data_IF_886129330572
#
_entry.id   IF_886129330572
#
_cell.length_a   1.000
_cell.length_b   1.000
_cell.length_c   1.000
_cell.angle_alpha   90.00
_cell.angle_beta   90.00
_cell.angle_gamma   90.00
#
_symmetry.space_group_name_H-M   'P 1'
#
loop_
_entity.id
_entity.type
_entity.pdbx_description
1 polymer ?
#
# COMPACT_ATOMS: atom_id res chain seq x y z
N UNK A 1 -79.27 44.73 -12.83
CA UNK A 1 -78.72 44.51 -14.16
C UNK A 1 -77.62 44.24 -14.33
N UNK A 2 -77.42 42.76 -14.70
CA UNK A 2 -77.63 42.17 -15.57
C UNK A 2 -77.27 40.52 -15.22
N UNK A 3 -78.05 39.35 -15.86
CA UNK A 3 -77.58 38.26 -15.70
C UNK A 3 -76.26 37.76 -16.07
N UNK A 4 -76.10 36.54 -15.30
CA UNK A 4 -76.27 35.11 -15.51
C UNK A 4 -75.55 34.62 -16.88
N UNK A 5 -74.91 34.23 -17.22
CA UNK A 5 -74.38 32.92 -17.56
C UNK A 5 -73.47 32.04 -17.09
N UNK A 6 -74.05 30.88 -17.08
CA UNK A 6 -73.61 29.74 -16.39
C UNK A 6 -72.80 28.31 -17.40
N UNK A 7 -71.67 28.48 -17.27
CA UNK A 7 -71.13 26.77 -17.49
C UNK A 7 -70.26 26.18 -16.32
N UNK A 8 -70.70 24.57 -16.67
CA UNK A 8 -70.26 23.66 -15.52
C UNK A 8 -69.16 23.52 -14.98
N UNK A 9 -68.83 22.90 -14.17
CA UNK A 9 -67.98 22.57 -13.19
C UNK A 9 -67.41 21.35 -13.96
N UNK A 10 -66.24 21.13 -14.28
CA UNK A 10 -66.31 19.27 -14.20
C UNK A 10 -64.96 19.34 -13.58
N UNK A 11 -64.61 18.18 -12.32
CA UNK A 11 -63.77 18.15 -11.07
C UNK A 11 -62.11 18.12 -11.89
N UNK A 12 -61.41 18.49 -11.53
CA UNK A 12 -59.87 18.40 -11.16
C UNK A 12 -59.71 17.30 -9.72
N UNK A 13 -59.38 16.04 -10.03
CA UNK A 13 -59.32 15.46 -8.81
C UNK A 13 -58.24 14.46 -9.34
N UNK A 14 -56.92 14.06 -8.91
CA UNK A 14 -55.82 13.76 -9.40
C UNK A 14 -55.85 12.57 -9.00
N UNK A 15 -55.18 11.43 -9.70
CA UNK A 15 -54.52 10.29 -9.34
C UNK A 15 -53.78 9.69 -10.50
N UNK A 16 -52.68 9.47 -10.25
CA UNK A 16 -51.64 8.60 -11.15
C UNK A 16 -51.59 7.31 -11.71
N UNK A 17 -51.17 6.97 -12.78
CA UNK A 17 -51.03 6.01 -13.58
C UNK A 17 -49.40 5.61 -13.63
N UNK A 18 -47.90 5.58 -13.19
CA UNK A 18 -47.62 4.18 -13.45
C UNK A 18 -47.54 4.04 -14.25
N UNK A 19 -46.28 5.10 -15.06
CA UNK A 19 -45.26 4.81 -16.42
C UNK A 19 -44.84 3.35 -15.95
N UNK A 20 -45.53 1.77 -16.11
CA UNK A 20 -44.52 0.67 -16.25
C UNK A 20 -43.41 0.80 -17.49
N UNK A 21 -42.22 0.88 -16.81
CA UNK A 21 -40.92 1.17 -17.53
C UNK A 21 -40.74 -0.37 -17.99
N UNK A 22 -41.30 -0.67 -19.39
CA UNK A 22 -40.63 -1.59 -20.08
C UNK A 22 -39.81 -2.22 -19.61
N UNK A 23 -39.12 -2.96 -19.48
CA UNK A 23 -37.81 -3.64 -18.97
C UNK A 23 -37.31 -4.33 -20.42
N UNK A 24 -36.32 -4.20 -21.23
CA UNK A 24 -35.93 -4.65 -22.64
C UNK A 24 -36.14 -6.74 -22.06
N UNK A 25 -36.22 -6.92 -23.58
CA UNK A 25 -36.24 -8.22 -23.60
C UNK A 25 -34.11 -8.51 -23.52
N UNK A 26 -33.91 -9.97 -22.98
CA UNK A 26 -32.49 -10.07 -23.30
C UNK A 26 -32.84 -10.82 -24.10
N UNK A 27 -31.81 -10.35 -25.45
CA UNK A 27 -31.31 -11.01 -26.32
C UNK A 27 -30.77 -10.27 -27.32
N UNK A 28 -29.42 -9.95 -27.56
CA UNK A 28 -28.30 -9.59 -28.42
C UNK A 28 -27.09 -9.19 -27.74
N UNK A 29 -26.58 -9.14 -26.78
CA UNK A 29 -25.56 -8.83 -25.97
C UNK A 29 -25.26 -10.16 -25.51
N UNK A 30 -23.38 -10.34 -25.45
CA UNK A 30 -22.96 -11.51 -24.59
C UNK A 30 -23.27 -11.67 -23.15
N UNK A 31 -23.19 -12.62 -22.73
CA UNK A 31 -23.42 -13.13 -21.21
C UNK A 31 -22.41 -11.88 -20.03
N UNK A 32 -23.58 -10.97 -19.73
CA UNK A 32 -22.99 -9.68 -18.98
C UNK A 32 -21.58 -10.20 -18.06
N UNK A 33 -21.13 -10.82 -17.73
CA UNK A 33 -19.52 -10.72 -17.26
C UNK A 33 -18.41 -10.76 -18.32
N UNK A 34 -18.90 -11.13 -19.29
CA UNK A 34 -17.95 -10.42 -21.19
C UNK A 34 -17.99 -9.80 -21.15
N UNK A 35 -18.94 -8.58 -21.00
CA UNK A 35 -19.39 -7.25 -21.20
C UNK A 35 -17.98 -6.75 -20.58
N UNK A 36 -18.52 -6.64 -19.50
CA UNK A 36 -17.30 -6.62 -18.38
C UNK A 36 -16.11 -6.61 -18.45
N UNK A 37 -15.75 -7.47 -18.61
CA UNK A 37 -14.39 -7.94 -18.65
C UNK A 37 -13.89 -7.37 -20.18
N UNK A 38 -14.42 -7.40 -21.15
CA UNK A 38 -14.21 -6.39 -22.48
C UNK A 38 -13.82 -4.93 -21.82
N UNK A 39 -14.76 -4.55 -21.16
CA UNK A 39 -14.56 -2.82 -20.91
C UNK A 39 -13.39 -2.89 -20.26
N UNK A 40 -13.11 -3.42 -19.08
CA UNK A 40 -12.40 -3.57 -18.22
C UNK A 40 -10.76 -3.76 -19.14
N UNK A 41 -10.96 -4.43 -19.76
CA UNK A 41 -9.21 -5.09 -20.95
C UNK A 41 -9.64 -3.68 -21.57
N UNK A 42 -10.12 -3.10 -22.26
CA UNK A 42 -10.35 -1.76 -23.26
C UNK A 42 -9.47 -0.50 -21.96
N UNK A 43 -10.01 -0.19 -21.02
CA UNK A 43 -9.81 0.28 -19.78
C UNK A 43 -8.32 0.26 -19.50
N UNK A 44 -7.79 -0.46 -19.36
CA UNK A 44 -6.48 -1.13 -18.47
C UNK A 44 -5.58 -0.85 -19.80
N UNK A 45 -5.96 -1.06 -21.34
CA UNK A 45 -5.10 -0.63 -22.31
C UNK A 45 -5.20 0.66 -22.63
N UNK A 46 -6.34 1.23 -22.32
CA UNK A 46 -6.60 2.97 -22.53
C UNK A 46 -5.42 3.83 -21.19
N UNK A 47 -5.52 3.47 -20.08
CA UNK A 47 -4.76 4.20 -19.38
C UNK A 47 -3.49 3.01 -18.63
N UNK A 48 -2.69 2.40 -19.58
CA UNK A 48 -1.59 1.66 -19.23
C UNK A 48 -0.83 2.66 -18.60
N UNK A 49 -0.07 2.84 -17.79
CA UNK A 49 0.95 3.54 -17.01
C UNK A 49 2.17 3.16 -18.43
N UNK A 50 2.92 4.37 -18.81
CA UNK A 50 3.83 4.04 -19.56
C UNK A 50 5.08 3.61 -19.04
N UNK A 51 5.97 2.85 -20.09
CA UNK A 51 7.03 2.11 -18.97
C UNK A 51 7.86 3.09 -18.38
N UNK A 52 8.25 2.70 -17.19
CA UNK A 52 9.66 3.40 -16.52
C UNK A 52 10.54 3.33 -17.09
N UNK A 53 10.99 5.16 -17.17
CA UNK A 53 12.57 5.16 -17.88
C UNK A 53 13.37 5.43 -16.37
N UNK A 54 14.73 5.61 -16.75
CA UNK A 54 15.87 5.75 -16.03
C UNK A 54 16.74 4.64 -15.36
N UNK A 55 17.48 5.01 -14.87
CA UNK A 55 18.54 3.78 -14.14
C UNK A 55 18.56 3.58 -12.92
N UNK A 56 18.35 2.43 -12.31
CA UNK A 56 18.05 2.00 -10.91
C UNK A 56 19.18 2.68 -9.66
N UNK A 57 18.73 3.31 -8.61
CA UNK A 57 19.28 3.98 -8.15
C UNK A 57 18.55 2.91 -6.58
N UNK A 58 20.22 2.74 -5.55
CA UNK A 58 19.76 2.61 -4.01
C UNK A 58 20.44 3.97 -3.52
N UNK A 59 20.54 3.51 -2.19
CA UNK A 59 20.59 4.77 -0.98
C UNK A 59 22.21 4.99 -1.38
N UNK A 60 23.21 3.83 -1.50
CA UNK A 60 24.10 4.38 -1.21
C UNK A 60 25.20 4.12 -0.78
N UNK A 61 26.01 4.97 -0.20
CA UNK A 61 27.29 4.59 0.90
C UNK A 61 26.75 5.29 2.14
N UNK A 62 26.59 5.43 3.21
CA UNK A 62 26.30 6.45 4.79
C UNK A 62 27.35 7.41 4.38
N UNK A 63 27.24 8.71 4.61
CA UNK A 63 27.97 9.74 4.91
C UNK A 63 28.24 10.22 6.16
N UNK A 64 26.60 11.00 6.79
CA UNK A 64 26.18 11.12 7.95
C UNK A 64 25.19 10.58 8.62
N UNK A 65 25.55 10.42 9.99
CA UNK A 65 24.00 10.39 10.89
C UNK A 65 24.04 11.35 11.60
N UNK A 66 22.63 11.70 11.69
CA UNK A 66 22.04 12.60 12.73
C UNK A 66 21.00 12.07 13.45
N UNK A 67 21.63 12.10 15.06
CA UNK A 67 20.50 11.67 15.79
C UNK A 67 19.52 12.87 16.27
N UNK A 68 18.37 11.74 16.64
CA UNK A 68 17.12 12.71 16.73
C UNK A 68 16.40 11.81 17.43
N UNK A 69 15.25 12.39 18.49
CA UNK A 69 14.54 11.82 19.22
C UNK A 69 13.87 10.66 18.99
N UNK A 70 14.42 9.75 19.73
CA UNK A 70 13.54 8.29 19.20
C UNK A 70 14.39 7.64 18.17
N UNK A 71 15.66 7.74 17.83
CA UNK A 71 16.53 7.33 17.19
C UNK A 71 17.40 7.92 16.19
N UNK A 72 17.48 8.07 14.61
CA UNK A 72 18.36 8.80 13.89
C UNK A 72 17.76 9.52 12.14
N UNK A 73 18.23 10.05 11.86
CA UNK A 73 18.01 9.97 10.12
C UNK A 73 19.79 9.93 9.53
N UNK A 74 19.54 8.63 9.10
CA UNK A 74 21.10 8.19 7.85
C UNK A 74 20.84 8.96 6.73
N UNK A 75 22.04 9.67 6.28
CA UNK A 75 21.94 10.51 5.19
C UNK A 75 23.13 9.96 4.45
N UNK A 76 22.72 9.21 3.41
CA UNK A 76 23.37 8.14 2.28
C UNK A 76 23.70 9.27 0.80
N UNK A 77 24.50 8.29 0.19
CA UNK A 77 24.82 9.32 -1.12
C UNK A 77 23.55 9.56 -2.11
N UNK A 78 22.53 9.32 -2.27
CA UNK A 78 21.46 9.48 -3.22
C UNK A 78 20.20 9.37 -2.05
N UNK A 79 20.16 9.24 -1.22
CA UNK A 79 19.06 9.00 -0.29
C UNK A 79 18.95 9.24 1.08
N UNK A 80 17.75 9.39 2.39
CA UNK A 80 18.38 9.97 3.35
C UNK A 80 16.94 8.88 3.91
N UNK A 81 17.56 8.38 5.29
CA UNK A 81 16.36 7.05 6.07
C UNK A 81 16.19 7.59 7.49
N UNK A 82 14.81 7.43 7.29
CA UNK A 82 14.61 8.03 8.79
C UNK A 82 14.48 6.50 9.06
N UNK A 83 15.39 6.65 10.99
CA UNK A 83 14.63 5.30 11.86
C UNK A 83 14.20 6.15 13.51
N UNK A 84 13.12 5.90 13.44
CA UNK A 84 12.35 6.40 14.61
C UNK A 84 11.69 4.85 15.64
N UNK A 85 12.07 4.62 16.55
CA UNK A 85 11.28 3.40 17.15
C UNK A 85 10.31 4.76 18.06
N UNK A 86 9.31 3.95 18.55
CA UNK A 86 7.77 4.45 19.20
C UNK A 86 7.48 3.35 20.04
N UNK A 87 7.83 2.11 20.34
CA UNK A 87 7.81 1.05 21.53
C UNK A 87 9.21 -0.52 21.53
N UNK A 88 9.74 -0.57 22.50
CA UNK A 88 10.84 -1.69 22.30
C UNK A 88 10.43 -2.57 20.69
N UNK A 89 9.77 -2.88 20.63
CA UNK A 89 9.45 -4.11 19.47
C UNK A 89 8.87 -3.32 18.08
N UNK A 90 8.44 -2.09 18.03
CA UNK A 90 8.04 -0.93 17.21
C UNK A 90 9.40 0.02 16.37
N UNK A 91 9.40 0.16 15.26
CA UNK A 91 10.50 0.89 14.81
C UNK A 91 9.66 1.30 13.18
N UNK A 92 9.67 2.51 13.68
CA UNK A 92 8.89 3.07 11.76
C UNK A 92 10.86 3.81 10.80
N UNK A 93 10.75 2.91 9.75
CA UNK A 93 11.75 3.05 8.98
C UNK A 93 11.24 3.94 7.75
N UNK A 94 11.39 5.01 6.97
CA UNK A 94 11.40 5.80 6.21
C UNK A 94 12.17 6.25 5.23
N UNK A 95 12.83 5.34 3.74
CA UNK A 95 13.41 5.49 2.90
C UNK A 95 12.84 6.91 1.99
N UNK A 96 13.83 7.38 1.97
CA UNK A 96 13.74 8.58 0.94
C UNK A 96 14.65 8.91 -0.06
N UNK A 97 14.57 8.92 -1.17
CA UNK A 97 15.55 9.49 -2.44
C UNK A 97 15.59 11.00 -2.35
N UNK A 98 14.32 11.83 -1.92
CA UNK A 98 13.97 13.06 -1.69
C UNK A 98 14.65 14.22 -0.70
N UNK A 99 15.23 13.36 -0.21
CA UNK A 99 15.31 13.12 1.26
C UNK A 99 14.65 14.40 2.32
N UNK A 100 13.63 14.46 1.90
CA UNK A 100 12.59 15.10 2.88
C UNK A 100 11.63 13.97 3.45
N UNK A 101 11.29 14.25 4.72
CA UNK A 101 9.97 14.15 6.02
C UNK A 101 8.72 14.57 6.03
N UNK A 102 7.84 14.85 5.35
CA UNK A 102 6.64 15.48 5.79
C UNK A 102 6.28 14.44 7.26
N UNK A 103 5.19 15.16 7.84
CA UNK A 103 4.88 14.26 8.85
C UNK A 103 4.10 13.17 7.96
N UNK A 104 3.92 11.91 8.92
CA UNK A 104 3.84 10.76 8.80
C UNK A 104 2.28 10.72 8.90
N UNK A 105 1.44 10.05 7.31
CA UNK A 105 -0.11 10.32 7.42
C UNK A 105 0.25 8.77 6.53
N UNK A 106 -1.07 7.59 7.54
CA UNK A 106 -0.91 6.46 6.98
C UNK A 106 -2.80 5.79 6.85
N UNK A 107 -3.39 5.47 5.99
CA UNK A 107 -4.29 4.45 6.24
C UNK A 107 -4.40 3.73 6.76
N UNK A 108 -3.19 3.00 7.00
CA UNK A 108 -3.35 1.57 7.95
C UNK A 108 -3.00 1.47 9.60
N UNK A 109 -2.63 2.93 9.68
CA UNK A 109 -2.21 3.66 11.40
C UNK A 109 -3.59 4.25 11.83
N UNK A 110 -4.55 3.95 13.25
CA UNK A 110 -5.24 4.92 13.61
C UNK A 110 -4.93 6.19 13.72
N UNK A 111 -6.34 7.20 13.82
CA UNK A 111 -6.02 8.31 14.03
C UNK A 111 -5.46 8.57 15.38
N UNK A 112 -5.57 7.80 16.32
CA UNK A 112 -5.22 8.00 17.45
C UNK A 112 -4.10 7.42 18.08
N UNK A 113 -3.15 6.56 17.40
CA UNK A 113 -1.94 6.58 17.33
C UNK A 113 -1.29 7.54 17.57
N UNK A 114 -0.40 7.99 18.81
CA UNK A 114 0.56 8.93 19.04
C UNK A 114 1.73 8.68 18.50
N UNK A 115 2.30 9.54 17.84
CA UNK A 115 3.42 8.86 17.57
C UNK A 115 4.72 9.24 18.22
N UNK A 116 4.65 9.20 19.76
CA UNK A 116 5.77 9.36 20.51
C UNK A 116 7.01 8.69 20.58
N UNK A 117 8.08 9.29 20.14
CA UNK A 117 9.45 8.55 20.01
C UNK A 117 9.58 8.11 21.50
N UNK A 118 10.23 7.10 21.61
CA UNK A 118 11.07 6.07 23.00
C UNK A 118 12.60 6.37 22.82
N UNK A 119 12.69 6.51 23.83
CA UNK A 119 14.63 6.93 23.73
C UNK A 119 15.17 5.88 23.56
N UNK A 120 16.49 6.40 22.27
CA UNK A 120 17.08 5.42 21.60
C UNK A 120 18.01 5.34 21.23
N UNK A 121 19.14 4.41 21.28
CA UNK A 121 20.91 4.73 21.50
C UNK A 121 21.28 4.59 19.92
N UNK A 122 22.02 5.31 19.50
CA UNK A 122 22.67 5.23 18.37
C UNK A 122 24.37 5.41 18.52
N UNK A 123 24.66 4.12 17.95
CA UNK A 123 26.20 3.70 18.03
C UNK A 123 26.63 3.71 16.44
N UNK A 124 28.21 4.21 16.20
CA UNK A 124 28.48 4.59 15.40
C UNK A 124 29.72 3.82 15.22
N UNK A 125 29.94 2.98 13.94
CA UNK A 125 31.49 2.28 14.22
C UNK A 125 32.11 2.28 12.63
N UNK A 126 33.17 1.97 12.62
CA UNK A 126 34.02 1.57 10.87
C UNK A 126 32.94 1.27 10.02
N UNK A 127 32.14 0.20 10.13
CA UNK A 127 31.80 -0.60 9.31
C UNK A 127 30.12 -0.08 8.92
N UNK A 128 29.75 -0.14 10.21
CA UNK A 128 27.97 0.15 10.94
C UNK A 128 27.74 0.73 11.68
N UNK A 129 26.49 1.24 11.45
CA UNK A 129 25.55 2.68 12.29
C UNK A 129 24.73 1.47 12.70
N UNK A 130 24.33 1.55 14.23
CA UNK A 130 23.05 1.14 14.95
C UNK A 130 21.96 1.83 15.90
N UNK A 131 20.98 1.20 15.52
CA UNK A 131 20.34 2.17 16.29
C UNK A 131 19.46 0.99 17.05
N UNK A 132 18.95 1.55 18.29
CA UNK A 132 18.54 0.70 19.22
C UNK A 132 17.51 1.01 20.15
N UNK A 133 16.59 0.26 21.05
CA UNK A 133 15.62 0.71 21.86
C UNK A 133 14.66 -0.59 22.37
N UNK A 134 15.00 -0.74 23.80
CA UNK A 134 13.96 -1.39 24.75
C UNK A 134 14.19 -2.82 24.38
N UNK A 135 14.23 -3.49 23.15
CA UNK A 135 14.10 -5.00 22.43
C UNK A 135 14.84 -4.92 21.09
N UNK A 136 14.98 -3.88 20.46
CA UNK A 136 15.36 -4.16 19.10
C UNK A 136 16.45 -3.25 18.40
N UNK A 137 17.19 -4.13 17.85
CA UNK A 137 18.39 -2.87 16.59
C UNK A 137 18.10 -2.85 15.30
N UNK A 138 18.35 -2.03 14.86
CA UNK A 138 18.36 -1.58 13.40
C UNK A 138 19.71 -1.59 12.77
N UNK A 139 20.35 -2.36 12.12
CA UNK A 139 22.02 -2.26 11.97
C UNK A 139 22.35 -2.14 10.63
N UNK A 140 23.00 -0.90 10.32
CA UNK A 140 23.16 -0.23 8.70
C UNK A 140 24.41 -0.53 8.37
N UNK A 141 24.93 -0.93 7.79
CA UNK A 141 25.97 -1.58 6.57
C UNK A 141 25.83 -0.30 6.13
N UNK A 142 27.84 0.51 6.23
CA UNK A 142 27.91 2.08 5.96
C UNK A 142 27.99 1.63 4.53
N UNK A 143 28.61 1.06 3.80
CA UNK A 143 29.10 1.10 2.03
C UNK A 143 27.78 0.78 1.70
N UNK A 144 26.66 0.14 2.07
CA UNK A 144 25.96 -0.27 1.20
C UNK A 144 24.66 0.05 1.78
N UNK A 145 24.44 0.63 3.09
CA UNK A 145 22.49 0.76 3.29
C UNK A 145 22.14 -0.30 3.98
N UNK A 146 22.46 -1.46 3.59
CA UNK A 146 21.77 -2.99 4.00
C UNK A 146 21.66 -2.48 5.44
N UNK A 147 19.90 -2.77 5.59
CA UNK A 147 19.62 -2.99 6.75
C UNK A 147 19.21 -4.57 7.43
N UNK A 148 19.90 -4.54 8.52
CA UNK A 148 19.49 -5.70 9.45
C UNK A 148 18.84 -5.35 10.16
N UNK A 149 17.78 -6.60 11.02
CA UNK A 149 16.94 -6.07 12.30
C UNK A 149 17.20 -7.48 13.30
N UNK A 150 17.75 -7.25 14.43
CA UNK A 150 18.05 -7.86 15.40
C UNK A 150 17.08 -7.45 16.64
N UNK A 151 16.78 -9.11 17.47
CA UNK A 151 16.23 -8.83 18.62
C UNK A 151 17.52 -8.55 19.70
N UNK A 152 17.20 -8.35 21.20
CA UNK A 152 18.33 -8.03 22.01
C UNK A 152 18.73 -9.48 22.50
N UNK A 153 18.28 -10.66 22.41
CA UNK A 153 18.85 -12.03 22.36
C UNK A 153 19.64 -12.53 20.93
N UNK A 154 19.80 -11.33 20.23
CA UNK A 154 21.05 -11.54 19.07
C UNK A 154 20.22 -12.57 18.18
N UNK A 155 18.55 -12.84 18.08
CA UNK A 155 17.99 -13.33 17.14
C UNK A 155 17.30 -12.13 15.51
N UNK A 156 17.90 -12.62 14.66
CA UNK A 156 17.86 -11.62 13.42
C UNK A 156 16.62 -11.76 12.77
N UNK A 157 15.91 -10.95 12.82
CA UNK A 157 14.45 -10.92 12.25
C UNK A 157 14.06 -11.00 10.69
N UNK A 158 15.36 -9.73 10.37
CA UNK A 158 15.33 -9.23 8.82
C UNK A 158 16.51 -8.94 8.26
N UNK A 159 16.81 -9.51 7.37
CA UNK A 159 17.71 -9.10 6.77
C UNK A 159 17.60 -8.49 5.18
N UNK A 160 17.13 -7.47 4.87
CA UNK A 160 17.25 -6.50 3.54
C UNK A 160 18.07 -6.72 3.01
N UNK A 161 18.06 -7.71 1.67
CA UNK A 161 19.29 -7.06 0.32
C UNK A 161 18.89 -6.14 -0.54
N UNK A 162 18.02 -5.28 -0.60
CA UNK A 162 17.85 -4.04 -1.47
C UNK A 162 16.82 -3.10 -0.91
N UNK A 163 16.76 -1.85 -1.20
CA UNK A 163 16.22 -1.14 -1.41
C UNK A 163 16.82 -0.30 -2.71
N UNK A 164 14.92 0.10 -3.67
CA UNK A 164 16.03 0.75 -5.03
C UNK A 164 14.69 1.34 -5.53
N UNK A 165 15.11 2.48 -6.41
CA UNK A 165 14.13 3.20 -7.11
C UNK A 165 14.21 3.02 -8.55
N UNK A 166 13.66 2.98 -9.62
CA UNK A 166 13.52 3.38 -10.94
C UNK A 166 12.05 4.26 -11.10
N UNK A 167 12.76 5.36 -11.56
CA UNK A 167 11.70 6.52 -11.51
C UNK A 167 11.07 6.45 -10.60
N UNK A 168 9.71 6.43 -9.97
CA UNK A 168 8.73 6.21 -9.41
C UNK A 168 7.78 4.90 -8.79
N UNK A 169 8.77 4.08 -9.27
CA UNK A 169 8.81 2.72 -8.75
C UNK A 169 9.78 2.42 -7.71
N UNK A 170 9.21 1.67 -6.72
CA UNK A 170 9.90 1.46 -5.35
C UNK A 170 9.69 -0.15 -5.35
N UNK A 171 10.94 -0.65 -5.27
CA UNK A 171 11.56 -2.07 -4.86
C UNK A 171 12.10 -2.25 -3.54
N UNK A 172 11.66 -3.20 -2.26
CA UNK A 172 12.00 -3.09 -1.55
C UNK A 172 12.33 -5.25 -1.39
N UNK A 173 13.20 -5.61 -0.71
CA UNK A 173 13.55 -6.96 -0.87
C UNK A 173 14.27 -7.06 0.35
N UNK A 174 13.88 -8.54 0.79
CA UNK A 174 14.49 -9.20 2.00
C UNK A 174 15.17 -10.45 1.88
N UNK A 175 15.64 -10.65 2.34
CA UNK A 175 15.90 -12.76 2.25
C UNK A 175 14.90 -13.51 2.84
N UNK A 176 14.81 -14.38 2.70
CA UNK A 176 13.81 -15.33 2.73
C UNK A 176 14.28 -16.46 3.45
N UNK A 177 14.72 -16.93 4.02
CA UNK A 177 14.77 -18.21 4.79
C UNK A 177 14.26 -19.56 4.23
N UNK A 178 15.03 -20.52 3.73
CA UNK A 178 14.64 -21.46 3.14
C UNK A 178 13.21 -22.27 3.97
N UNK A 179 13.27 -22.39 5.33
CA UNK A 179 11.74 -22.54 6.31
C UNK A 179 10.65 -21.80 6.46
N UNK A 180 11.01 -20.67 6.07
CA UNK A 180 9.86 -19.57 6.40
C UNK A 180 8.98 -19.72 5.56
N UNK A 181 7.76 -19.51 6.43
CA UNK A 181 6.74 -19.82 5.79
C UNK A 181 6.17 -18.08 5.26
N UNK A 182 5.74 -18.11 4.39
CA UNK A 182 4.52 -16.30 4.22
C UNK A 182 3.29 -16.46 4.54
N UNK A 183 2.78 -15.59 5.29
CA UNK A 183 1.80 -15.71 5.55
C UNK A 183 0.80 -14.10 5.59
N UNK A 184 -0.76 -14.34 5.43
CA UNK A 184 -1.23 -13.05 5.73
C UNK A 184 -1.51 -12.32 4.01
N UNK A 185 -1.31 -11.31 4.19
CA UNK A 185 -1.93 -10.27 2.24
C UNK A 185 -3.70 -10.64 2.76
N UNK A 186 -4.17 -10.40 3.48
CA UNK A 186 -5.75 -10.92 3.95
C UNK A 186 -6.83 -11.78 3.23
N UNK A 187 -7.41 -11.22 1.68
CA UNK A 187 -8.14 -12.29 1.28
C UNK A 187 -7.46 -13.08 0.32
N UNK A 188 -6.94 -14.55 -0.32
CA UNK A 188 -6.55 -15.25 -1.33
C UNK A 188 -7.69 -16.24 -1.57
N UNK A 189 -7.54 -16.50 -2.66
CA UNK A 189 -7.64 -17.89 -3.40
C UNK A 189 -6.83 -18.85 -3.41
N UNK A 190 -6.34 -18.85 -2.29
CA UNK A 190 -5.37 -19.62 -2.36
C UNK A 190 -4.83 -20.37 -0.66
N UNK A 191 -4.12 -21.51 -0.78
CA UNK A 191 -3.99 -22.31 0.92
C UNK A 191 -3.20 -21.16 1.38
N UNK A 192 -2.93 -21.55 2.56
CA UNK A 192 -2.79 -20.49 3.94
C UNK A 192 -1.22 -20.09 3.21
N UNK A 193 -0.08 -21.13 3.38
CA UNK A 193 0.95 -20.14 2.80
C UNK A 193 1.06 -20.02 1.26
N UNK A 194 1.80 -18.79 1.00
CA UNK A 194 1.95 -18.00 0.21
C UNK A 194 2.92 -18.00 -0.41
N UNK A 195 4.19 -18.68 0.04
CA UNK A 195 5.68 -19.17 -0.31
C UNK A 195 6.03 -19.07 -1.52
N UNK A 196 7.07 -18.67 -2.30
CA UNK A 196 7.05 -19.30 -3.63
C UNK A 196 6.08 -18.53 -4.63
N UNK A 197 5.46 -17.16 -4.31
CA UNK A 197 4.54 -17.10 -5.35
C UNK A 197 4.64 -15.44 -5.30
N UNK A 198 4.12 -15.08 -6.73
CA UNK A 198 3.70 -13.12 -6.60
C UNK A 198 2.28 -13.33 -6.94
N UNK A 199 2.09 -11.70 -5.90
CA UNK A 199 0.33 -11.36 -5.32
C UNK A 199 0.29 -10.28 -5.70
N UNK A 200 -0.51 -9.82 -6.29
CA UNK A 200 -1.06 -8.35 -6.62
C UNK A 200 -1.40 -7.69 -5.19
N UNK A 201 -1.22 -6.80 -4.88
CA UNK A 201 -2.29 -5.86 -3.75
C UNK A 201 -2.51 -4.42 -4.61
N UNK A 202 -3.94 -5.47 -5.35
CA UNK A 202 -4.65 -4.50 -5.80
C UNK A 202 -6.55 -4.95 -5.86
N UNK A 203 -7.08 -4.46 -5.14
CA UNK A 203 -8.46 -4.82 -5.01
C UNK A 203 -9.32 -5.13 -6.46
N UNK A 204 -9.71 -6.10 -6.24
CA UNK A 204 -10.29 -6.03 -8.00
C UNK A 204 -11.59 -7.23 -7.58
N UNK A 205 -12.53 -7.18 -8.00
CA UNK A 205 -14.32 -7.31 -8.06
C UNK A 205 -13.66 -8.49 -9.14
N UNK A 206 -14.10 -10.18 -8.86
CA UNK A 206 -13.87 -11.12 -9.58
C UNK A 206 -15.68 -11.68 -10.15
N UNK A 207 -15.95 -12.02 -10.78
CA UNK A 207 -17.14 -12.34 -10.96
C UNK A 207 -17.31 -14.08 -10.59
N UNK A 208 -17.44 -13.99 -9.39
CA UNK A 208 -17.02 -15.09 -8.28
C UNK A 208 -15.36 -15.87 -9.05
N UNK A 209 -14.84 -16.59 -7.80
CA UNK A 209 -13.39 -16.31 -8.01
C UNK A 209 -13.07 -18.23 -6.97
N UNK A 210 -11.83 -19.06 -7.40
CA UNK A 210 -11.94 -20.36 -7.15
C UNK A 210 -10.76 -20.39 -6.54
N UNK A 211 -10.07 -21.79 -6.30
CA UNK A 211 -9.09 -21.70 -5.90
C UNK A 211 -7.83 -21.71 -7.06
N UNK A 212 -6.77 -20.70 -6.43
CA UNK A 212 -6.00 -20.09 -7.52
C UNK A 212 -6.25 -18.50 -8.28
N UNK A 213 -7.20 -17.87 -7.43
CA UNK A 213 -7.73 -16.75 -8.59
C UNK A 213 -6.91 -15.63 -7.13
N UNK A 214 -6.39 -14.85 -7.80
CA UNK A 214 -5.17 -13.38 -7.59
C UNK A 214 -5.31 -12.02 -8.41
N UNK A 215 -6.26 -10.68 -8.24
CA UNK A 215 -6.27 -10.63 -7.18
C UNK A 215 -7.75 -10.70 -6.92
N UNK A 216 -8.16 -10.67 -5.44
CA UNK A 216 -9.48 -10.88 -5.04
C UNK A 216 -9.99 -9.36 -4.64
N UNK A 217 -10.93 -9.41 -3.62
CA UNK A 217 -11.52 -7.85 -3.21
C UNK A 217 -10.97 -7.11 -2.20
N UNK A 218 -10.14 -8.01 -1.22
CA UNK A 218 -8.92 -7.86 -0.04
C UNK A 218 -8.10 -8.51 0.08
#
# INVERSE_FOLDING_TARGET
MFRRDRKKKQDKSSKKQTEQTQTPTPNEQGNPPERYAKVAEKMAKQFAKPPVTGSLKTPGIIQHVQQIPGGAIIHAANASISVIFYQPNLVEIRMRPDRQFPPVFSYALSETFKFTPQAATVTEDTDTVVIGAGGMACVFTRTTTQLRIYMTNGQEVSVESGFSWLGEKVTWQRQLPPDEGCYGLGQRGWGLNLRGRKWALWNFDPVGYGRGTDPVYY
#
